data_IF_712043561215
#
_entry.id   IF_712043561215
#
_cell.length_a   1.000
_cell.length_b   1.000
_cell.length_c   1.000
_cell.angle_alpha   90.00
_cell.angle_beta   90.00
_cell.angle_gamma   90.00
#
_symmetry.space_group_name_H-M   'P 1'
#
loop_
_entity.id
_entity.type
_entity.pdbx_description
1 polymer ?
#
# COMPACT_ATOMS: atom_id res chain seq x y z
N UNK A 1 -11.30 14.32 -15.12
CA UNK A 1 -11.70 13.25 -15.49
C UNK A 1 -12.87 12.53 -15.07
N UNK A 2 -13.94 12.20 -15.80
CA UNK A 2 -15.16 11.48 -15.41
C UNK A 2 -14.53 10.07 -15.65
N UNK A 3 -14.80 9.01 -14.64
CA UNK A 3 -14.82 7.99 -14.91
C UNK A 3 -16.27 7.42 -14.94
N UNK A 4 -16.06 6.53 -16.45
CA UNK A 4 -17.58 5.48 -16.70
C UNK A 4 -17.78 4.72 -15.52
N UNK A 5 -18.45 3.81 -15.66
CA UNK A 5 -18.59 2.75 -15.34
C UNK A 5 -18.55 1.51 -16.01
N UNK A 6 -17.29 0.65 -15.53
CA UNK A 6 -16.86 -0.61 -15.91
C UNK A 6 -17.36 -1.87 -15.55
N UNK A 7 -17.73 -3.04 -16.48
CA UNK A 7 -17.87 -4.02 -15.76
C UNK A 7 -16.75 -4.93 -16.26
N UNK A 8 -16.89 -6.58 -15.76
CA UNK A 8 -15.75 -7.23 -15.36
C UNK A 8 -14.73 -7.49 -14.33
N UNK A 9 -15.27 -6.26 -13.55
CA UNK A 9 -14.38 -6.24 -12.37
C UNK A 9 -13.97 -7.33 -11.02
N UNK A 10 -13.21 -8.09 -10.79
CA UNK A 10 -13.01 -8.76 -9.98
C UNK A 10 -12.96 -8.12 -8.16
N UNK A 11 -13.28 -7.97 -7.52
CA UNK A 11 -13.91 -7.23 -6.46
C UNK A 11 -13.73 -8.31 -4.88
N UNK A 12 -12.56 -8.19 -4.40
CA UNK A 12 -12.67 -9.28 -2.99
C UNK A 12 -13.05 -7.77 -1.92
N UNK A 13 -13.80 -8.53 -0.88
CA UNK A 13 -14.13 -7.59 0.48
C UNK A 13 -12.74 -8.34 1.06
N UNK A 14 -12.04 -7.40 1.90
CA UNK A 14 -10.61 -7.81 2.80
C UNK A 14 -11.86 -7.18 4.24
N UNK A 15 -11.94 -7.48 5.45
CA UNK A 15 -12.85 -7.56 6.27
C UNK A 15 -11.76 -7.33 7.28
N UNK A 16 -11.38 -5.81 8.06
CA UNK A 16 -10.47 -5.55 9.66
C UNK A 16 -8.86 -5.54 8.73
N UNK A 17 -7.91 -5.03 9.85
CA UNK A 17 -6.33 -5.20 9.62
C UNK A 17 -5.74 -6.38 9.27
N UNK A 18 -6.43 -7.60 9.57
CA UNK A 18 -5.88 -8.60 9.62
C UNK A 18 -5.64 -9.54 8.29
N UNK A 19 -6.83 -8.83 7.22
CA UNK A 19 -7.12 -9.42 5.99
C UNK A 19 -6.62 -8.76 4.95
N UNK A 20 -6.52 -7.39 5.48
CA UNK A 20 -6.02 -6.45 4.60
C UNK A 20 -4.98 -6.33 4.90
N UNK A 21 -3.86 -5.75 5.71
CA UNK A 21 -2.68 -5.96 5.47
C UNK A 21 -1.46 -7.02 4.80
N UNK A 22 -1.76 -8.44 5.43
CA UNK A 22 -1.70 -9.53 4.27
C UNK A 22 -1.64 -9.26 2.85
N UNK A 23 -2.44 -9.16 2.93
CA UNK A 23 -3.28 -8.43 0.95
C UNK A 23 -2.50 -7.37 0.42
N UNK A 24 -2.03 -6.26 1.04
CA UNK A 24 -1.43 -5.19 1.03
C UNK A 24 -0.06 -5.66 0.62
N UNK A 25 0.32 -5.95 1.53
CA UNK A 25 2.22 -6.78 1.12
C UNK A 25 2.09 -7.60 -0.04
N UNK A 26 1.14 -8.62 0.02
CA UNK A 26 1.62 -9.62 -1.03
C UNK A 26 1.63 -8.69 -2.64
N UNK A 27 0.91 -7.40 -2.36
CA UNK A 27 0.58 -6.66 -3.39
C UNK A 27 1.44 -6.23 -3.99
N UNK A 28 2.60 -5.64 -2.74
CA UNK A 28 3.32 -4.95 -2.97
C UNK A 28 4.78 -5.19 -3.21
N UNK A 29 4.77 -6.77 -2.59
CA UNK A 29 5.52 -7.83 -2.98
C UNK A 29 5.66 -8.15 -4.24
N UNK A 30 4.46 -8.41 -5.06
CA UNK A 30 4.40 -8.72 -6.30
C UNK A 30 4.59 -7.34 -7.62
N UNK A 31 4.59 -6.23 -7.19
CA UNK A 31 4.98 -5.21 -7.67
C UNK A 31 6.44 -5.45 -8.87
N UNK A 32 6.01 -4.96 -10.07
CA UNK A 32 7.35 -5.40 -11.08
C UNK A 32 7.71 -3.36 -11.44
N UNK A 33 6.55 -2.11 -11.23
CA UNK A 33 6.89 -1.37 -11.93
C UNK A 33 6.84 -0.15 -11.33
N UNK A 34 5.85 -0.19 -10.49
CA UNK A 34 5.35 0.87 -9.78
C UNK A 34 3.90 0.62 -8.61
N UNK A 35 4.79 1.25 -7.49
CA UNK A 35 3.82 1.08 -6.43
C UNK A 35 3.56 2.83 -5.57
N UNK A 36 2.46 2.99 -5.67
CA UNK A 36 1.64 4.60 -4.95
C UNK A 36 1.21 4.26 -3.96
N UNK A 37 1.84 4.50 -3.07
CA UNK A 37 0.69 4.88 -1.75
C UNK A 37 -0.06 6.09 -1.22
N UNK A 38 -1.18 6.17 -1.11
CA UNK A 38 -1.43 7.47 -0.14
C UNK A 38 -2.26 6.51 1.29
N UNK A 39 -1.88 6.87 1.97
CA UNK A 39 -2.45 6.97 3.25
C UNK A 39 -2.78 7.92 4.45
N UNK A 40 -3.66 8.34 5.31
CA UNK A 40 -3.71 9.01 6.52
C UNK A 40 -3.28 9.10 7.40
N UNK A 41 -3.05 7.70 7.86
CA UNK A 41 -1.87 7.34 9.51
C UNK A 41 -0.74 5.95 8.98
N UNK A 42 0.30 6.69 9.12
CA UNK A 42 1.77 5.65 9.43
C UNK A 42 2.45 6.01 10.76
N UNK A 43 2.36 5.37 11.57
CA UNK A 43 3.11 5.40 13.16
C UNK A 43 4.31 4.26 12.52
N UNK A 44 5.24 4.15 13.94
CA UNK A 44 6.26 3.05 14.07
C UNK A 44 5.66 1.71 14.93
N UNK A 45 4.59 1.05 14.58
CA UNK A 45 4.35 0.03 15.16
C UNK A 45 4.27 -1.25 14.59
N UNK A 46 3.97 -2.08 15.08
CA UNK A 46 4.12 -3.41 13.84
C UNK A 46 3.80 -3.11 12.76
N UNK A 47 2.72 -2.97 12.10
CA UNK A 47 2.29 -3.44 11.07
C UNK A 47 3.19 -2.28 10.07
N UNK A 48 3.19 -0.78 10.63
CA UNK A 48 3.93 0.35 9.94
C UNK A 48 5.42 -0.01 9.77
N UNK A 49 6.28 -1.01 10.51
CA UNK A 49 7.67 -1.65 10.24
C UNK A 49 7.31 -2.14 9.30
N UNK A 50 6.02 -3.33 9.08
CA UNK A 50 6.12 -4.32 8.17
C UNK A 50 6.32 -3.53 6.88
N UNK A 51 5.00 -2.36 6.85
CA UNK A 51 4.91 -1.59 5.61
C UNK A 51 6.33 -1.23 4.99
N UNK A 52 6.78 -0.51 5.79
CA UNK A 52 8.14 -0.01 5.42
C UNK A 52 8.94 -1.18 5.39
N UNK A 53 9.41 -2.43 5.87
CA UNK A 53 10.39 -2.82 5.03
C UNK A 53 9.61 -3.74 3.89
N UNK A 54 8.54 -3.93 3.23
CA UNK A 54 8.15 -4.58 2.34
C UNK A 54 8.33 -3.22 0.69
N UNK A 55 7.57 -1.75 1.60
CA UNK A 55 8.28 -0.98 0.64
C UNK A 55 9.92 -0.76 0.11
N UNK A 56 10.60 -0.97 1.06
CA UNK A 56 11.58 -0.57 0.95
C UNK A 56 12.60 -1.90 0.13
N UNK A 57 12.33 -3.33 -0.03
CA UNK A 57 12.37 -4.62 -0.45
C UNK A 57 11.65 -4.18 -1.65
N UNK A 58 10.53 -3.33 -2.32
CA UNK A 58 10.39 -3.16 -3.70
C UNK A 58 11.40 -2.50 -4.21
N UNK A 59 11.78 -1.31 -4.01
CA UNK A 59 12.79 -0.09 -3.77
C UNK A 59 13.80 -0.72 -4.49
N UNK A 60 14.32 -1.65 -3.19
CA UNK A 60 15.38 -2.31 -3.81
C UNK A 60 15.30 -3.14 -5.16
N UNK A 61 14.17 -3.75 -5.47
CA UNK A 61 14.17 -4.53 -6.88
C UNK A 61 14.29 -3.71 -7.89
N UNK A 62 14.08 -2.00 -7.79
CA UNK A 62 13.96 -1.47 -8.60
C UNK A 62 12.88 -1.00 -9.10
N UNK A 63 11.65 -1.48 -8.15
CA UNK A 63 9.97 -0.60 -8.22
C UNK A 63 10.34 0.65 -7.86
N UNK A 64 9.72 2.08 -8.74
CA UNK A 64 9.18 2.57 -8.13
C UNK A 64 8.14 2.97 -7.37
N UNK A 65 8.70 3.41 -6.57
CA UNK A 65 7.96 3.36 -4.74
C UNK A 65 7.84 5.32 -4.64
N UNK A 66 6.24 5.66 -4.55
CA UNK A 66 6.03 6.99 -4.01
C UNK A 66 5.30 6.78 -2.93
N UNK A 67 5.31 7.24 -2.13
CA UNK A 67 4.30 7.40 -0.75
C UNK A 67 3.88 8.50 -0.13
N UNK A 68 2.80 8.87 -0.12
CA UNK A 68 2.03 10.10 0.14
C UNK A 68 1.65 10.20 1.38
N UNK A 69 1.92 11.13 2.44
CA UNK A 69 1.64 10.74 3.90
C UNK A 69 0.47 12.33 4.38
N UNK A 70 -0.56 11.83 4.98
CA UNK A 70 -0.73 13.53 5.82
C UNK A 70 0.09 13.75 6.86
N UNK A 71 0.50 14.65 6.59
CA UNK A 71 1.38 15.37 7.43
C UNK A 71 1.74 14.88 9.62
N UNK A 72 -0.03 15.49 9.50
CA UNK A 72 -0.62 15.66 11.17
C UNK A 72 -0.68 13.89 11.27
N UNK A 73 -0.80 13.11 10.97
CA UNK A 73 -1.43 11.39 10.90
C UNK A 73 -0.13 10.92 11.11
N UNK A 74 0.85 11.45 10.52
CA UNK A 74 1.87 10.63 9.76
C UNK A 74 3.83 11.28 10.85
N UNK A 75 3.38 11.81 11.94
CA UNK A 75 4.10 12.79 12.77
C UNK A 75 5.30 11.66 12.97
N UNK A 76 6.24 11.08 12.55
CA UNK A 76 7.56 10.59 12.85
C UNK A 76 8.66 11.01 13.50
#
# INVERSE_FOLDING_TARGET
>A
MKCSWQNGNRIQLLENGDSYYPALFRAVDRAKLKVTLETFIWFEDDVGWQLHAVLLKAACRGVEVEVLLDGYGSLT
#
